data_IF_308934051277
#
_entry.id   IF_308934051277
#
_cell.length_a   1.000
_cell.length_b   1.000
_cell.length_c   1.000
_cell.angle_alpha   90.00
_cell.angle_beta   90.00
_cell.angle_gamma   90.00
#
_symmetry.space_group_name_H-M   'P 1'
#
loop_
_entity.id
_entity.type
_entity.pdbx_description
1 polymer ?
#
# COMPACT_ATOMS: atom_id res chain seq x y z
N UNK A 1 -41.29 11.29 -4.79
CA UNK A 1 -40.83 9.82 -3.48
C UNK A 1 -39.75 9.83 -3.93
N UNK A 2 -38.39 9.62 -3.72
CA UNK A 2 -37.58 8.27 -3.99
C UNK A 2 -38.48 6.94 -4.30
N UNK A 3 -37.96 5.95 -5.34
CA UNK A 3 -38.91 4.84 -5.72
C UNK A 3 -37.85 3.88 -4.86
N UNK A 4 -36.95 3.87 -4.10
CA UNK A 4 -35.75 3.14 -3.72
C UNK A 4 -36.37 2.47 -1.79
N UNK A 5 -36.80 3.86 -1.52
CA UNK A 5 -38.32 3.45 0.19
C UNK A 5 -39.16 2.02 0.17
N UNK A 6 -38.29 1.12 -0.16
CA UNK A 6 -39.23 -0.23 0.35
C UNK A 6 -39.37 -0.08 1.68
N UNK A 7 -40.53 -0.16 2.88
CA UNK A 7 -41.07 -0.14 3.48
C UNK A 7 -39.74 -1.12 4.48
N UNK A 8 -39.22 -0.66 5.58
CA UNK A 8 -38.08 -1.14 6.37
C UNK A 8 -38.28 -2.40 7.28
N UNK A 9 -38.19 -3.20 6.54
CA UNK A 9 -38.47 -4.83 7.20
C UNK A 9 -37.82 -4.73 8.78
N UNK A 10 -38.15 -4.75 9.99
CA UNK A 10 -37.01 -4.82 11.01
C UNK A 10 -36.86 -6.04 11.91
N UNK A 11 -36.29 -6.52 12.80
CA UNK A 11 -36.09 -7.53 13.86
C UNK A 11 -37.62 -7.58 14.12
N UNK A 12 -38.14 -6.24 14.76
CA UNK A 12 -39.66 -7.06 15.53
C UNK A 12 -40.22 -7.52 14.57
N UNK A 13 -40.63 -7.57 12.79
CA UNK A 13 -41.29 -7.79 12.05
C UNK A 13 -40.97 -9.68 11.68
N UNK A 14 -39.64 -9.65 12.10
CA UNK A 14 -38.74 -11.22 11.89
C UNK A 14 -39.31 -11.64 13.33
N UNK A 15 -38.96 -10.95 14.89
CA UNK A 15 -39.59 -12.13 15.69
C UNK A 15 -41.06 -12.67 15.62
N UNK A 16 -42.27 -11.52 15.75
CA UNK A 16 -43.44 -11.49 15.43
C UNK A 16 -44.04 -12.58 14.21
N UNK A 17 -42.59 -12.85 12.66
CA UNK A 17 -43.14 -13.67 12.19
C UNK A 17 -42.45 -15.44 12.45
N UNK A 18 -41.89 -15.25 13.18
CA UNK A 18 -41.12 -16.63 13.94
C UNK A 18 -41.44 -16.56 14.97
N UNK A 19 -42.29 -15.98 15.95
CA UNK A 19 -42.79 -17.07 17.32
C UNK A 19 -42.14 -16.53 18.11
N UNK A 20 -41.40 -15.25 18.34
CA UNK A 20 -40.13 -15.46 19.01
C UNK A 20 -39.94 -13.81 19.97
N UNK A 21 -38.65 -14.01 20.66
CA UNK A 21 -38.49 -12.74 21.30
C UNK A 21 -37.48 -11.93 20.35
N UNK A 22 -37.37 -10.65 19.97
CA UNK A 22 -36.33 -9.49 19.46
C UNK A 22 -34.91 -9.77 19.90
N UNK A 23 -34.77 -10.05 20.66
CA UNK A 23 -33.42 -10.80 21.72
C UNK A 23 -33.39 -12.44 20.72
N UNK A 24 -33.96 -13.07 20.93
CA UNK A 24 -33.50 -14.17 20.01
C UNK A 24 -33.46 -14.01 18.68
N UNK A 25 -34.61 -12.98 17.93
CA UNK A 25 -33.74 -12.63 16.59
C UNK A 25 -32.64 -12.33 16.31
N UNK A 26 -31.88 -11.41 17.66
CA UNK A 26 -30.58 -11.43 17.60
C UNK A 26 -29.28 -11.49 17.29
N UNK A 27 -29.93 -12.53 18.53
CA UNK A 27 -28.92 -14.34 18.97
C UNK A 27 -28.67 -14.85 17.61
N UNK A 28 -29.55 -15.11 17.37
CA UNK A 28 -30.01 -16.49 15.97
C UNK A 28 -29.00 -15.48 14.93
N UNK A 29 -28.95 -14.24 14.34
CA UNK A 29 -28.51 -13.58 13.24
C UNK A 29 -27.20 -13.28 13.50
N UNK A 30 -26.61 -13.23 14.83
CA UNK A 30 -25.22 -12.82 15.08
C UNK A 30 -25.03 -13.75 15.65
N UNK A 31 -25.24 -14.92 15.29
CA UNK A 31 -24.33 -16.12 15.82
C UNK A 31 -23.87 -16.38 16.92
N UNK A 32 -24.81 -15.90 18.10
CA UNK A 32 -23.97 -15.27 19.30
C UNK A 32 -25.02 -17.12 20.05
N UNK A 33 -24.21 -18.19 20.44
CA UNK A 33 -24.75 -19.28 20.36
C UNK A 33 -24.63 -18.98 21.80
N UNK A 34 -26.46 -19.23 22.77
CA UNK A 34 -27.03 -19.50 23.83
C UNK A 34 -27.39 -20.30 23.76
N UNK A 35 -27.38 -21.32 23.82
CA UNK A 35 -28.38 -22.48 23.99
C UNK A 35 -29.71 -22.50 23.45
N UNK A 36 -29.72 -21.60 21.96
CA UNK A 36 -31.17 -21.56 21.31
C UNK A 36 -31.36 -22.67 20.44
N UNK A 37 -32.70 -23.78 20.83
CA UNK A 37 -32.72 -24.63 19.75
C UNK A 37 -32.93 -24.43 18.46
N UNK A 38 -32.07 -25.65 17.54
CA UNK A 38 -31.68 -25.31 16.17
C UNK A 38 -32.95 -25.27 15.22
N UNK A 39 -34.39 -25.67 16.13
CA UNK A 39 -35.52 -25.81 15.32
C UNK A 39 -35.94 -24.12 15.35
N UNK A 40 -35.43 -23.79 16.50
CA UNK A 40 -35.95 -21.92 16.81
C UNK A 40 -34.71 -21.13 15.81
N UNK A 41 -33.59 -21.73 15.75
CA UNK A 41 -32.71 -21.01 14.85
C UNK A 41 -33.40 -21.04 13.41
N UNK A 42 -33.53 -21.99 12.83
CA UNK A 42 -34.09 -22.27 11.52
C UNK A 42 -35.28 -21.84 11.22
N UNK A 43 -36.32 -21.64 12.55
CA UNK A 43 -37.72 -20.86 12.32
C UNK A 43 -36.72 -19.18 11.76
N UNK A 44 -36.18 -18.65 13.07
CA UNK A 44 -35.65 -17.58 12.57
C UNK A 44 -35.18 -16.94 11.11
N UNK A 45 -34.37 -17.84 10.60
CA UNK A 45 -33.31 -17.39 9.79
C UNK A 45 -35.02 -17.72 8.40
N UNK A 46 -35.56 -18.93 8.42
CA UNK A 46 -36.35 -18.53 7.58
C UNK A 46 -37.71 -17.36 7.36
N UNK A 47 -38.15 -16.92 8.05
CA UNK A 47 -38.57 -15.65 8.40
C UNK A 47 -37.82 -14.49 8.00
N UNK A 48 -36.97 -14.60 8.48
CA UNK A 48 -35.73 -13.44 7.88
C UNK A 48 -35.41 -13.65 6.46
N UNK A 49 -35.29 -14.68 5.51
CA UNK A 49 -35.46 -15.05 4.37
C UNK A 49 -36.50 -14.82 3.77
N UNK A 50 -37.87 -14.91 4.01
CA UNK A 50 -39.40 -15.02 3.43
C UNK A 50 -39.51 -13.20 3.66
N UNK A 51 -38.96 -12.59 4.32
CA UNK A 51 -39.29 -11.20 4.78
C UNK A 51 -38.27 -10.14 4.00
N UNK A 52 -37.42 -11.01 3.69
CA UNK A 52 -35.89 -10.36 3.38
C UNK A 52 -35.47 -9.48 4.13
N UNK A 53 -35.36 -9.98 5.37
CA UNK A 53 -34.57 -8.93 6.40
C UNK A 53 -33.15 -9.04 6.18
N UNK A 54 -32.37 -8.01 6.53
CA UNK A 54 -31.00 -8.09 6.46
C UNK A 54 -30.33 -7.30 7.82
N UNK A 55 -29.69 -7.64 8.91
CA UNK A 55 -29.76 -6.75 9.62
C UNK A 55 -28.96 -5.30 9.48
N UNK A 56 -29.77 -4.50 10.52
CA UNK A 56 -28.35 -2.88 10.19
C UNK A 56 -27.04 -3.04 10.48
N UNK A 57 -26.64 -2.92 9.85
CA UNK A 57 -25.00 -2.82 10.32
C UNK A 57 -25.17 -2.04 11.70
N UNK A 58 -25.11 -0.58 11.36
CA UNK A 58 -25.68 0.16 12.76
C UNK A 58 -26.18 -0.35 14.02
N UNK A 59 -27.13 -1.80 13.54
CA UNK A 59 -27.82 -1.95 15.16
C UNK A 59 -26.90 -3.50 15.61
N UNK A 60 -26.00 -4.03 14.62
CA UNK A 60 -25.05 -5.19 14.77
C UNK A 60 -23.85 -4.12 15.53
N UNK A 61 -23.66 -3.19 15.18
CA UNK A 61 -22.06 -2.50 15.74
C UNK A 61 -22.68 -1.79 16.88
N UNK A 62 -23.80 -1.93 17.08
CA UNK A 62 -24.00 -1.13 18.44
C UNK A 62 -24.32 -2.58 19.83
N UNK A 63 -24.93 -3.54 19.46
CA UNK A 63 -25.38 -4.71 19.84
C UNK A 63 -23.73 -5.46 20.21
N UNK A 64 -22.82 -5.37 19.61
CA UNK A 64 -21.52 -6.21 19.33
C UNK A 64 -20.18 -4.92 19.69
N UNK A 65 -20.65 -4.06 19.69
CA UNK A 65 -19.39 -2.72 19.80
C UNK A 65 -18.29 -2.88 18.81
N UNK A 66 -18.81 -3.69 17.55
CA UNK A 66 -17.49 -3.90 16.76
C UNK A 66 -18.17 -3.47 15.35
N UNK A 67 -17.40 -2.73 14.78
CA UNK A 67 -18.33 -2.13 13.49
C UNK A 67 -17.90 -3.29 11.86
N UNK A 68 -17.22 -4.58 12.50
CA UNK A 68 -16.26 -5.47 11.52
C UNK A 68 -15.95 -4.62 10.12
N UNK A 69 -15.02 -3.56 10.36
CA UNK A 69 -14.67 -3.03 9.30
C UNK A 69 -13.01 -2.69 9.60
N UNK A 70 -12.26 -2.68 8.38
CA UNK A 70 -10.81 -2.50 8.45
C UNK A 70 -10.64 -1.21 8.02
N UNK A 71 -9.96 -0.20 8.67
CA UNK A 71 -9.26 0.53 7.63
C UNK A 71 -7.95 0.24 6.79
N UNK A 72 -8.38 1.06 5.67
CA UNK A 72 -6.90 1.03 4.89
C UNK A 72 -6.32 2.51 4.88
N UNK A 73 -5.41 3.26 5.23
CA UNK A 73 -5.04 4.59 5.47
C UNK A 73 -4.19 4.73 4.83
N UNK A 74 -4.50 5.48 3.89
CA UNK A 74 -3.01 6.48 3.07
C UNK A 74 -2.65 8.15 3.63
N UNK A 75 -0.92 8.54 3.91
CA UNK A 75 -0.98 9.90 4.28
C UNK A 75 -1.29 10.81 2.99
N UNK A 76 -1.67 10.73 2.05
CA UNK A 76 -2.03 11.60 1.04
C UNK A 76 -2.95 10.98 0.01
N UNK A 77 -4.10 11.77 0.09
CA UNK A 77 -5.46 11.42 -0.95
C UNK A 77 -4.96 11.32 -2.33
N UNK A 78 -3.88 12.23 -2.72
CA UNK A 78 -3.33 11.99 -4.15
C UNK A 78 -2.69 10.70 -4.50
N UNK A 79 -2.37 10.13 -3.58
CA UNK A 79 -1.82 8.77 -3.46
C UNK A 79 -2.58 7.61 -4.43
N UNK A 80 -3.77 7.80 -3.89
CA UNK A 80 -5.13 6.73 -4.21
C UNK A 80 -5.18 6.93 -5.79
N UNK A 81 -5.08 8.61 -6.92
CA UNK A 81 -4.97 8.55 -8.08
C UNK A 81 -3.93 8.02 -8.91
N UNK A 82 -2.57 8.10 -8.30
CA UNK A 82 -1.41 8.32 -8.76
C UNK A 82 -0.22 7.21 -8.41
N UNK A 83 -0.66 6.39 -7.40
CA UNK A 83 0.25 5.73 -7.22
C UNK A 83 -0.23 4.09 -7.54
N UNK A 84 0.39 3.20 -8.46
CA UNK A 84 -0.09 2.13 -9.23
C UNK A 84 0.12 0.87 -8.48
N UNK A 85 0.24 1.47 -7.31
CA UNK A 85 0.91 0.40 -5.70
C UNK A 85 -0.06 -0.18 -5.05
N UNK A 86 -0.73 0.80 -4.77
CA UNK A 86 -2.08 0.83 -3.74
C UNK A 86 -3.18 -0.20 -4.52
N UNK A 87 -3.47 -0.17 -5.10
CA UNK A 87 -4.86 -1.29 -5.68
C UNK A 87 -4.70 -2.33 -5.36
N UNK A 88 -3.42 -3.12 -5.58
CA UNK A 88 -2.70 -4.50 -5.26
C UNK A 88 -3.01 -4.62 -3.82
N UNK A 89 -2.52 -3.83 -3.00
CA UNK A 89 -2.69 -3.80 -1.43
C UNK A 89 -4.01 -3.65 -1.16
N UNK A 90 -4.88 -3.12 -1.78
CA UNK A 90 -6.53 -2.94 -1.32
C UNK A 90 -7.14 -3.97 -1.93
N UNK A 91 -6.98 -4.39 -3.09
CA UNK A 91 -7.39 -5.81 -3.44
C UNK A 91 -6.97 -7.14 -2.56
N UNK A 92 -5.49 -6.97 -1.86
CA UNK A 92 -5.08 -8.71 -1.66
C UNK A 92 -6.01 -8.16 -0.07
N UNK A 93 -5.63 -7.16 0.90
CA UNK A 93 -6.25 -6.91 2.03
C UNK A 93 -8.24 -6.95 1.99
N UNK A 94 -8.80 -6.73 0.69
CA UNK A 94 -10.10 -7.02 0.62
C UNK A 94 -10.93 -7.74 0.57
N UNK A 95 -10.00 -9.02 0.23
CA UNK A 95 -10.07 -10.40 0.03
C UNK A 95 -9.77 -11.30 1.28
N UNK A 96 -8.75 -10.99 2.34
CA UNK A 96 -8.84 -11.43 3.31
C UNK A 96 -9.95 -10.70 4.46
N UNK A 97 -9.87 -9.62 4.04
CA UNK A 97 -11.19 -9.10 5.09
C UNK A 97 -12.23 -10.00 4.97
N UNK A 98 -12.94 -9.92 3.29
CA UNK A 98 -14.40 -10.16 3.37
C UNK A 98 -14.40 -11.61 3.73
N UNK A 99 -12.97 -12.92 3.68
CA UNK A 99 -13.35 -14.09 4.24
C UNK A 99 -13.45 -14.26 5.30
N UNK A 100 -13.18 -13.60 6.13
CA UNK A 100 -13.35 -13.05 7.66
C UNK A 100 -14.49 -12.48 8.51
N UNK A 101 -15.52 -11.70 7.29
CA UNK A 101 -16.52 -11.01 7.28
C UNK A 101 -16.26 -9.60 7.94
N UNK A 102 -15.09 -8.95 7.08
CA UNK A 102 -15.02 -7.92 7.29
C UNK A 102 -15.18 -7.17 6.25
N UNK A 103 -15.37 -5.68 6.28
CA UNK A 103 -15.32 -4.94 4.85
C UNK A 103 -13.70 -4.04 5.29
N UNK A 104 -13.54 -3.38 4.03
CA UNK A 104 -12.40 -2.54 3.79
C UNK A 104 -12.97 -1.19 3.99
N UNK A 105 -12.61 -0.12 5.03
CA UNK A 105 -13.00 1.25 4.54
C UNK A 105 -11.74 1.78 4.10
N UNK A 106 -11.45 2.66 2.83
CA UNK A 106 -9.83 3.23 2.46
C UNK A 106 -10.11 4.75 3.09
N UNK A 107 -9.35 5.39 3.68
CA UNK A 107 -9.14 6.60 4.20
C UNK A 107 -8.24 7.55 3.93
N UNK A 108 -7.86 8.53 3.42
CA UNK A 108 -6.98 9.12 3.05
C UNK A 108 -6.90 10.42 4.37
N UNK A 109 -5.35 10.35 4.80
CA UNK A 109 -5.21 11.23 5.89
C UNK A 109 -4.29 12.71 5.56
N UNK A 110 -5.37 13.72 4.84
CA UNK A 110 -4.29 14.62 4.32
C UNK A 110 -3.19 15.38 4.96
N UNK A 111 -3.48 15.73 6.49
CA UNK A 111 -2.36 16.28 7.16
C UNK A 111 -2.28 15.26 8.63
N UNK A 112 -1.31 14.23 8.61
CA UNK A 112 -0.97 13.68 9.60
C UNK A 112 -0.38 14.46 10.88
N UNK A 113 -0.27 15.29 10.84
CA UNK A 113 0.32 16.13 12.31
C UNK A 113 -0.94 16.69 12.50
N UNK A 114 -2.26 16.83 11.95
CA UNK A 114 -3.33 16.98 12.83
C UNK A 114 -3.26 16.33 13.91
N UNK A 115 -3.32 17.05 15.12
CA UNK A 115 -3.34 16.03 16.38
C UNK A 115 -4.47 15.20 16.58
N UNK A 116 -5.22 14.68 16.30
CA UNK A 116 -6.38 13.69 16.32
C UNK A 116 -6.77 13.35 14.69
N UNK A 117 -6.04 12.90 13.46
CA UNK A 117 -6.50 12.77 12.44
C UNK A 117 -6.94 11.29 12.46
N UNK A 118 -6.04 10.17 13.11
CA UNK A 118 -6.23 8.92 13.32
C UNK A 118 -7.50 9.01 14.62
N UNK A 119 -7.44 9.62 15.46
CA UNK A 119 -8.26 9.35 16.62
C UNK A 119 -9.61 9.54 16.32
N UNK A 120 -9.96 10.68 15.19
CA UNK A 120 -11.34 11.02 14.86
C UNK A 120 -11.91 9.63 14.07
N UNK A 121 -10.88 8.98 13.26
CA UNK A 121 -11.58 7.42 12.91
C UNK A 121 -11.85 6.55 13.75
N UNK A 122 -11.22 6.48 14.62
CA UNK A 122 -11.32 5.59 15.87
C UNK A 122 -12.36 6.06 16.62
N UNK A 123 -12.44 7.24 17.51
CA UNK A 123 -14.26 7.42 18.28
C UNK A 123 -14.60 7.67 17.53
N UNK A 124 -14.87 8.14 16.38
CA UNK A 124 -15.84 7.79 15.25
C UNK A 124 -16.38 6.61 15.43
N UNK A 125 -15.77 5.43 16.07
CA UNK A 125 -16.13 4.01 15.70
C UNK A 125 -16.83 3.61 14.18
N UNK A 126 -16.11 4.08 13.27
CA UNK A 126 -15.87 3.47 11.62
C UNK A 126 -14.89 2.69 11.45
N UNK A 127 -14.17 2.12 11.97
CA UNK A 127 -13.13 0.83 12.18
C UNK A 127 -12.77 0.13 13.50
N UNK A 128 -12.73 -1.13 13.76
CA UNK A 128 -12.10 -1.39 14.19
C UNK A 128 -10.69 -1.74 14.41
N UNK A 129 -9.68 -1.20 13.88
CA UNK A 129 -8.39 -1.62 13.33
C UNK A 129 -7.47 -0.89 11.94
N UNK A 130 -6.99 -0.96 11.87
CA UNK A 130 -6.35 -0.27 10.58
C UNK A 130 -5.03 -0.77 10.21
N UNK A 131 -4.79 -0.77 8.60
CA UNK A 131 -3.46 -1.05 8.00
C UNK A 131 -3.40 0.57 7.41
N UNK A 132 -2.20 0.92 7.88
CA UNK A 132 -1.38 2.05 7.28
C UNK A 132 -0.24 1.88 6.30
N UNK A 133 -0.43 2.42 5.12
CA UNK A 133 0.54 2.44 4.29
C UNK A 133 1.48 3.57 4.10
N UNK A 134 2.69 2.89 3.89
CA UNK A 134 3.57 4.02 3.77
C UNK A 134 3.72 5.08 4.78
N UNK A 135 3.90 5.00 6.37
CA UNK A 135 4.30 5.90 7.03
C UNK A 135 4.78 7.08 7.18
N UNK A 136 5.00 8.24 7.58
CA UNK A 136 5.98 9.31 7.94
C UNK A 136 6.62 8.58 8.82
N UNK A 137 8.02 9.03 8.90
CA UNK A 137 8.81 8.79 10.38
C UNK A 137 8.70 9.62 11.31
N UNK A 138 7.79 11.02 11.09
CA UNK A 138 7.32 11.99 11.88
C UNK A 138 5.82 12.05 11.96
N UNK A 139 5.28 10.98 11.97
CA UNK A 139 3.72 10.96 12.53
C UNK A 139 3.76 10.71 14.28
N UNK A 140 3.75 11.33 14.53
CA UNK A 140 3.52 11.28 16.48
C UNK A 140 1.94 11.05 16.23
N UNK A 141 0.95 11.29 15.84
CA UNK A 141 -0.49 11.10 16.09
C UNK A 141 -0.16 9.23 15.94
N UNK A 142 0.48 8.79 14.93
CA UNK A 142 0.38 7.80 14.70
C UNK A 142 0.91 6.38 15.60
N UNK A 143 2.61 7.16 15.60
CA UNK A 143 3.02 6.54 17.04
C UNK A 143 2.17 6.40 18.19
N UNK A 144 1.51 7.50 18.88
CA UNK A 144 0.94 7.23 19.83
C UNK A 144 -0.18 6.44 19.49
N UNK A 145 -1.05 6.39 18.91
CA UNK A 145 -2.34 4.96 18.54
C UNK A 145 -1.71 3.77 18.17
N UNK A 146 -0.27 3.41 18.49
CA UNK A 146 0.30 2.30 18.48
C UNK A 146 0.40 1.95 19.60
N UNK A 147 0.68 2.81 20.38
CA UNK A 147 1.22 2.79 21.79
C UNK A 147 0.01 2.61 22.86
N UNK A 148 -0.60 2.84 22.34
CA UNK A 148 -2.12 2.79 23.17
C UNK A 148 -2.89 1.20 22.88
N UNK A 149 -2.06 0.64 21.86
CA UNK A 149 -2.40 -0.60 21.93
C UNK A 149 -3.70 -1.05 20.60
N UNK A 150 -4.28 -0.10 20.34
CA UNK A 150 -5.01 0.46 18.92
C UNK A 150 -5.20 -0.84 17.67
N UNK A 151 -5.68 -1.56 17.88
CA UNK A 151 -5.30 -2.67 16.02
C UNK A 151 -4.31 -1.99 15.15
N UNK A 152 -3.40 -1.67 15.69
CA UNK A 152 -2.69 -1.15 13.70
C UNK A 152 -1.43 -2.14 13.17
N UNK A 153 -1.34 -2.06 11.84
CA UNK A 153 -0.52 -2.98 11.37
C UNK A 153 0.32 -2.08 9.96
N UNK A 154 1.48 -1.61 9.94
CA UNK A 154 2.07 -0.68 9.27
C UNK A 154 2.26 -1.45 7.57
N UNK A 155 2.06 -0.88 6.29
CA UNK A 155 2.97 -1.24 5.41
C UNK A 155 4.04 -0.26 5.21
N UNK A 156 5.63 -0.81 5.52
CA UNK A 156 6.42 0.21 5.79
C UNK A 156 6.80 0.26 7.36
N UNK A 157 8.15 0.69 7.35
CA UNK A 157 8.58 1.02 9.14
C UNK A 157 7.46 1.92 9.51
N UNK A 158 6.99 1.56 10.72
CA UNK A 158 6.32 2.75 11.65
C UNK A 158 7.07 3.88 12.14
N UNK A 159 6.77 4.84 12.40
CA UNK A 159 7.10 5.93 13.35
C UNK A 159 8.04 5.54 14.35
N UNK A 160 8.92 5.94 14.98
CA UNK A 160 9.40 5.37 16.36
C UNK A 160 10.43 3.82 16.25
N UNK A 161 9.62 2.84 14.72
CA UNK A 161 10.09 2.01 14.69
C UNK A 161 9.72 1.26 15.81
N UNK A 162 8.82 1.20 16.50
CA UNK A 162 8.04 0.28 17.31
C UNK A 162 6.70 -0.10 16.68
N UNK A 163 6.11 -1.33 16.76
CA UNK A 163 4.59 -1.65 16.45
C UNK A 163 4.72 -3.07 15.01
N UNK A 164 3.75 -3.43 14.52
CA UNK A 164 3.44 -4.78 13.57
C UNK A 164 3.56 -3.91 12.24
N UNK A 165 4.39 -4.59 11.81
CA UNK A 165 4.65 -3.92 10.30
C UNK A 165 5.16 -5.20 9.14
N UNK A 166 4.92 -4.98 8.03
CA UNK A 166 4.96 -5.48 7.05
C UNK A 166 6.12 -4.70 5.80
N UNK A 167 7.00 -5.67 5.85
CA UNK A 167 8.02 -4.08 4.71
C UNK A 167 8.74 -5.22 3.57
N UNK A 168 9.58 -4.04 2.96
CA UNK A 168 10.68 -4.92 2.13
C UNK A 168 12.08 -4.53 2.79
N UNK A 169 13.11 -5.17 2.97
CA UNK A 169 13.85 -4.30 2.86
C UNK A 169 14.63 -3.30 1.89
N UNK A 170 14.18 -2.49 1.99
CA UNK A 170 14.05 -1.11 1.39
C UNK A 170 15.61 -0.90 0.65
N UNK A 171 16.53 -0.83 1.76
CA UNK A 171 17.87 -0.75 1.81
C UNK A 171 18.79 -1.63 0.93
N UNK A 172 18.51 -2.78 1.10
CA UNK A 172 19.06 -3.70 0.44
C UNK A 172 18.47 -3.92 -0.99
N UNK A 173 17.48 -3.58 -1.10
CA UNK A 173 16.76 -3.95 -2.65
C UNK A 173 17.36 -2.61 -3.49
N UNK A 174 17.36 -0.99 -3.08
CA UNK A 174 18.32 -0.46 -3.57
C UNK A 174 19.28 -0.08 -3.63
N UNK A 175 19.92 -0.91 -2.93
CA UNK A 175 21.43 -0.85 -3.04
C UNK A 175 21.90 -2.26 -4.01
N UNK A 176 20.57 -3.26 -4.20
CA UNK A 176 20.82 -4.26 -5.58
C UNK A 176 20.67 -3.76 -6.89
N UNK A 177 19.41 -2.93 -7.05
CA UNK A 177 18.98 -1.66 -8.71
C UNK A 177 20.08 -0.88 -8.38
N UNK A 178 20.94 -0.05 -7.63
CA UNK A 178 22.09 0.95 -8.43
C UNK A 178 23.83 -0.64 -8.65
N UNK A 179 23.71 -1.44 -7.44
CA UNK A 179 24.82 -2.05 -8.38
C UNK A 179 24.47 -2.96 -9.84
N UNK A 180 23.42 -3.21 -10.08
CA UNK A 180 23.36 -4.02 -11.12
C UNK A 180 23.51 -2.54 -12.24
N UNK A 181 23.22 -1.52 -11.96
CA UNK A 181 23.98 -0.24 -12.96
C UNK A 181 25.13 0.01 -12.59
N UNK A 182 25.67 -0.20 -11.69
CA UNK A 182 27.09 -0.33 -11.43
C UNK A 182 28.14 -1.14 -12.64
N UNK A 183 27.30 -2.60 -12.37
CA UNK A 183 27.70 -3.53 -13.03
C UNK A 183 27.44 -3.84 -14.70
N UNK A 184 26.97 -2.51 -14.94
CA UNK A 184 26.66 -2.16 -16.15
C UNK A 184 27.48 -1.11 -17.08
N UNK A 185 29.15 -1.02 -16.20
CA UNK A 185 30.07 0.14 -16.50
C UNK A 185 28.82 1.74 -16.51
N UNK A 186 27.50 1.91 -15.63
CA UNK A 186 27.30 3.16 -15.09
C UNK A 186 28.13 3.43 -14.29
N UNK A 187 28.54 4.34 -13.92
CA UNK A 187 29.28 5.36 -13.06
C UNK A 187 29.01 6.84 -12.44
N UNK A 188 28.30 7.37 -13.51
CA UNK A 188 27.57 8.98 -13.20
C UNK A 188 25.94 8.72 -12.77
N UNK A 189 25.51 7.94 -11.71
CA UNK A 189 24.07 8.14 -11.18
C UNK A 189 23.78 8.82 -10.95
N UNK A 190 22.11 9.18 -10.84
CA UNK A 190 21.54 9.70 -9.84
C UNK A 190 20.24 9.38 -9.52
N UNK A 191 19.47 9.57 -8.68
CA UNK A 191 18.24 8.88 -7.58
C UNK A 191 17.29 10.06 -8.04
N UNK A 192 15.90 8.97 -8.72
CA UNK A 192 14.88 9.88 -8.24
C UNK A 192 13.94 9.12 -7.32
N UNK A 193 13.39 9.80 -6.17
CA UNK A 193 12.50 9.93 -4.95
C UNK A 193 11.35 9.41 -5.39
N UNK A 194 10.84 9.02 -5.09
CA UNK A 194 9.14 8.74 -5.24
C UNK A 194 8.54 9.41 -4.27
N UNK A 195 9.13 10.44 -3.10
CA UNK A 195 7.94 11.28 -2.34
C UNK A 195 9.55 11.66 -1.65
N UNK A 196 8.63 12.69 -0.75
CA UNK A 196 9.68 13.34 0.65
C UNK A 196 10.34 12.28 1.33
N UNK A 197 11.58 12.95 1.74
CA UNK A 197 12.26 12.08 2.94
C UNK A 197 11.79 11.50 4.23
N UNK A 198 10.84 12.58 4.40
CA UNK A 198 10.09 12.11 5.69
C UNK A 198 9.34 10.53 5.98
N UNK A 199 8.95 10.24 4.49
CA UNK A 199 8.73 8.97 4.15
C UNK A 199 9.48 7.92 4.79
N UNK A 200 9.05 6.88 5.69
CA UNK A 200 10.21 5.38 6.38
C UNK A 200 11.06 5.21 4.87
N UNK A 201 10.19 4.40 3.53
CA UNK A 201 10.37 4.14 2.79
C UNK A 201 11.37 4.94 1.68
N UNK A 202 11.26 5.63 1.55
CA UNK A 202 11.81 6.94 0.60
C UNK A 202 13.40 6.85 1.15
N UNK A 203 13.26 7.36 2.27
CA UNK A 203 14.80 7.52 3.50
C UNK A 203 15.55 5.74 3.14
N UNK A 204 15.02 4.73 3.56
CA UNK A 204 15.55 4.05 3.50
C UNK A 204 16.52 3.28 2.28
N UNK A 205 15.43 3.38 0.86
CA UNK A 205 15.88 3.61 -0.42
C UNK A 205 16.76 4.44 -0.79
N UNK A 206 16.97 5.89 -0.41
CA UNK A 206 17.79 6.52 -0.55
C UNK A 206 19.28 6.20 0.28
N UNK A 207 19.07 5.49 1.23
CA UNK A 207 20.68 4.95 2.05
C UNK A 207 21.20 4.05 1.20
N UNK A 208 20.14 3.12 0.80
CA UNK A 208 20.32 1.87 -0.17
C UNK A 208 21.34 2.40 -1.30
N UNK A 209 20.61 3.18 -2.33
CA UNK A 209 21.60 3.81 -3.24
C UNK A 209 23.22 4.64 -2.95
N UNK A 210 22.61 4.99 -1.64
CA UNK A 210 24.03 5.88 -1.35
C UNK A 210 25.18 4.61 -0.71
N UNK A 211 24.74 3.65 -0.38
CA UNK A 211 25.47 2.61 0.13
C UNK A 211 25.63 2.06 -1.15
N UNK A 212 25.44 1.31 -2.20
CA UNK A 212 25.99 0.84 -3.41
C UNK A 212 27.23 1.99 -3.80
N UNK A 213 26.81 3.57 -3.76
CA UNK A 213 27.70 4.41 -4.28
C UNK A 213 29.27 4.20 -3.49
N UNK A 214 29.28 3.96 -2.29
CA UNK A 214 30.04 3.90 -1.51
C UNK A 214 30.75 2.78 -1.58
N UNK A 215 29.86 1.70 -1.80
CA UNK A 215 30.94 0.23 -1.87
C UNK A 215 31.50 0.26 -3.33
N UNK A 216 31.23 1.48 -4.13
CA UNK A 216 31.60 1.52 -5.46
C UNK A 216 33.13 2.52 -5.38
N UNK A 217 33.28 3.00 -4.44
CA UNK A 217 34.29 4.36 -4.14
C UNK A 217 33.93 5.48 -5.26
N UNK A 218 32.29 5.54 -5.01
CA UNK A 218 31.95 6.94 -6.03
C UNK A 218 31.64 7.51 -4.95
N UNK A 219 31.51 8.83 -4.81
CA UNK A 219 30.72 9.88 -4.20
C UNK A 219 29.29 10.42 -4.63
N UNK A 220 28.21 10.42 -2.88
CA UNK A 220 27.47 10.75 -3.53
C UNK A 220 27.26 12.41 -3.33
N UNK A 221 26.51 12.93 -4.27
CA UNK A 221 26.37 13.73 -4.47
C UNK A 221 24.51 14.02 -4.50
N UNK A 222 24.53 15.05 -3.51
CA UNK A 222 23.02 15.83 -3.04
C UNK A 222 22.33 16.33 -4.63
N UNK A 223 23.14 17.07 -5.53
CA UNK A 223 22.79 17.36 -6.51
C UNK A 223 22.51 16.77 -7.52
N UNK A 224 22.24 15.56 -7.63
CA UNK A 224 22.35 14.33 -8.09
C UNK A 224 20.66 13.41 -8.07
N UNK A 225 20.13 14.17 -6.86
CA UNK A 225 18.68 13.74 -5.72
C UNK A 225 18.14 14.55 -6.62
N UNK A 226 16.62 14.09 -6.93
CA UNK A 226 15.10 14.69 -7.34
C UNK A 226 14.16 13.76 -6.38
N UNK A 227 13.18 14.68 -6.11
CA UNK A 227 12.11 14.34 -5.27
C UNK A 227 10.89 14.28 -6.85
N UNK A 228 10.06 13.34 -6.89
CA UNK A 228 8.31 13.16 -7.09
C UNK A 228 7.47 13.28 -6.22
N UNK A 229 6.76 13.01 -6.38
CA UNK A 229 5.15 12.80 -5.61
C UNK A 229 4.34 11.82 -5.89
N UNK A 230 4.59 10.76 -5.79
CA UNK A 230 3.73 9.14 -6.21
C UNK A 230 2.91 9.40 -7.73
N UNK A 231 3.43 10.35 -8.67
CA UNK A 231 3.11 10.63 -9.79
C UNK A 231 4.05 10.37 -10.77
N UNK A 232 3.58 10.04 -12.43
CA UNK A 232 4.52 9.70 -13.10
C UNK A 232 4.88 11.41 -13.70
N UNK A 233 3.65 12.28 -13.64
CA UNK A 233 3.86 13.62 -13.76
C UNK A 233 5.37 14.14 -13.43
N UNK A 234 5.01 13.75 -12.10
CA UNK A 234 5.77 14.17 -10.64
C UNK A 234 7.19 13.78 -11.08
N UNK A 235 7.28 12.68 -11.68
CA UNK A 235 8.76 12.13 -11.95
C UNK A 235 9.20 12.47 -13.31
N UNK A 236 8.07 13.18 -14.28
CA UNK A 236 8.84 13.88 -15.72
C UNK A 236 9.32 15.14 -14.97
N UNK A 237 8.13 15.92 -14.42
CA UNK A 237 9.05 17.59 -13.69
C UNK A 237 10.24 17.16 -12.95
N UNK A 238 10.40 16.62 -11.82
CA UNK A 238 11.56 16.07 -10.80
C UNK A 238 12.84 15.96 -12.41
N UNK A 239 12.70 14.86 -12.97
CA UNK A 239 13.57 14.17 -14.38
C UNK A 239 14.05 16.26 -15.14
N UNK A 240 13.38 16.46 -15.90
CA UNK A 240 13.78 17.54 -16.29
C UNK A 240 13.95 18.44 -15.25
N UNK A 241 14.15 18.88 -13.77
CA UNK A 241 14.60 19.80 -13.35
C UNK A 241 15.93 19.68 -13.13
N UNK A 242 16.33 18.14 -12.49
CA UNK A 242 17.18 17.97 -12.56
C UNK A 242 18.64 17.65 -13.54
N UNK A 243 17.74 17.46 -14.79
CA UNK A 243 18.34 18.16 -16.06
C UNK A 243 18.96 19.20 -16.14
N UNK A 244 18.12 20.14 -15.77
CA UNK A 244 18.03 21.66 -15.67
C UNK A 244 19.29 22.02 -15.02
N UNK A 245 19.24 21.64 -13.47
CA UNK A 245 19.91 21.82 -12.47
C UNK A 245 21.40 21.70 -12.44
N UNK A 246 21.60 20.17 -13.84
CA UNK A 246 23.43 19.34 -13.86
C UNK A 246 23.55 19.74 -15.37
N UNK A 247 22.90 21.49 -15.64
CA UNK A 247 23.45 22.25 -17.09
C UNK A 247 23.21 21.12 -18.38
N UNK A 248 21.93 20.16 -18.50
CA UNK A 248 21.87 19.47 -19.80
C UNK A 248 21.39 20.77 -20.57
N UNK A 249 22.27 20.80 -21.94
CA UNK A 249 21.60 20.89 -23.17
C UNK A 249 20.78 20.69 -24.14
N UNK A 250 20.10 21.03 -24.71
CA UNK A 250 19.33 19.86 -25.67
C UNK A 250 20.25 18.82 -27.09
N UNK A 251 20.21 18.54 -27.34
CA UNK A 251 21.33 17.63 -28.01
C UNK A 251 22.29 17.26 -27.68
N UNK A 252 23.01 17.72 -26.37
CA UNK A 252 23.95 17.84 -25.82
C UNK A 252 24.33 16.07 -24.40
N UNK A 253 25.55 15.36 -24.19
CA UNK A 253 25.34 14.75 -23.46
C UNK A 253 24.49 14.14 -22.37
N UNK A 254 24.01 13.67 -22.07
CA UNK A 254 23.20 13.44 -20.63
C UNK A 254 24.55 13.44 -19.12
N UNK A 255 23.70 14.20 -18.25
CA UNK A 255 24.49 14.80 -17.44
C UNK A 255 25.17 13.50 -16.24
N UNK A 256 24.18 12.69 -16.17
CA UNK A 256 24.16 10.94 -15.88
C UNK A 256 23.81 10.19 -16.82
N UNK A 257 24.35 8.85 -16.58
CA UNK A 257 24.61 7.41 -17.66
C UNK A 257 23.20 6.45 -16.92
N UNK A 258 23.25 6.86 -15.27
CA UNK A 258 22.29 5.71 -15.15
C UNK A 258 21.42 6.34 -13.93
N UNK A 259 19.92 5.75 -14.12
CA UNK A 259 18.89 6.66 -12.71
C UNK A 259 18.74 5.85 -12.23
N UNK A 260 18.34 5.77 -10.93
CA UNK A 260 17.73 4.78 -10.19
C UNK A 260 16.19 5.41 -9.41
N UNK A 261 14.87 5.19 -10.10
CA UNK A 261 13.92 5.31 -8.84
C UNK A 261 13.23 4.44 -7.93
N UNK A 262 13.01 5.51 -7.23
CA UNK A 262 12.81 5.18 -6.03
C UNK A 262 11.16 4.08 -6.12
N UNK A 263 10.36 3.89 -7.39
CA UNK A 263 9.34 3.30 -7.78
C UNK A 263 8.90 3.36 -9.78
N UNK A 264 8.32 2.90 -9.86
CA UNK A 264 7.78 2.55 -11.47
C UNK A 264 7.00 3.28 -11.33
N UNK A 265 6.16 4.58 -10.93
CA UNK A 265 5.27 5.41 -11.36
C UNK A 265 6.05 6.53 -11.79
N UNK A 266 6.78 6.92 -10.99
CA UNK A 266 7.84 8.20 -11.05
C UNK A 266 8.40 7.39 -11.92
N UNK A 267 9.04 6.29 -12.16
CA UNK A 267 10.26 5.76 -13.64
C UNK A 267 9.50 6.11 -14.99
N UNK A 268 8.02 5.44 -15.11
CA UNK A 268 7.15 6.14 -16.18
C UNK A 268 7.58 7.60 -16.67
N UNK A 269 7.30 8.22 -15.50
CA UNK A 269 7.49 9.29 -15.83
C UNK A 269 9.29 10.04 -16.19
N UNK A 270 10.23 9.47 -15.62
CA UNK A 270 11.52 9.72 -16.03
C UNK A 270 12.06 9.34 -17.37
N UNK A 271 11.28 8.12 -18.02
CA UNK A 271 11.56 7.99 -19.14
C UNK A 271 11.00 8.76 -20.11
N UNK A 272 9.48 9.21 -20.42
CA UNK A 272 8.96 10.36 -20.71
C UNK A 272 9.98 11.65 -20.98
N UNK A 273 10.34 12.01 -19.61
CA UNK A 273 11.12 13.28 -20.02
C UNK A 273 12.35 12.80 -20.37
N UNK A 274 13.33 11.81 -20.06
CA UNK A 274 14.38 11.49 -20.99
C UNK A 274 14.07 11.97 -22.66
N UNK A 275 13.18 11.34 -23.12
CA UNK A 275 12.29 10.94 -24.53
C UNK A 275 12.78 12.00 -24.83
N UNK A 276 11.68 13.35 -24.05
CA UNK A 276 11.40 14.49 -24.60
C UNK A 276 12.55 15.74 -25.03
N UNK A 277 13.87 15.10 -24.13
CA UNK A 277 15.05 15.72 -24.21
C UNK A 277 15.79 14.93 -25.47
N UNK A 278 15.65 13.98 -26.21
CA UNK A 278 16.43 12.73 -27.04
C UNK A 278 17.24 12.36 -26.51
N UNK A 279 17.41 11.89 -25.09
CA UNK A 279 18.35 10.87 -24.31
C UNK A 279 17.33 9.26 -24.43
N UNK A 280 18.37 8.59 -25.20
CA UNK A 280 17.53 7.32 -25.44
C UNK A 280 18.15 5.96 -24.32
N UNK A 281 17.07 6.00 -23.60
CA UNK A 281 17.22 4.67 -22.91
C UNK A 281 17.28 3.51 -23.90
N UNK A 282 18.19 2.80 -23.43
CA UNK A 282 19.59 2.33 -21.61
C UNK A 282 20.54 3.45 -22.50
N UNK A 283 20.41 3.55 -23.88
CA UNK A 283 21.74 4.39 -24.52
C UNK A 283 22.48 5.29 -23.90
N UNK A 284 21.88 6.09 -23.47
CA UNK A 284 22.63 7.15 -23.18
C UNK A 284 22.03 7.34 -21.35
N UNK A 285 20.95 6.85 -21.40
CA UNK A 285 20.82 6.54 -19.58
C UNK A 285 19.95 5.64 -19.34
N UNK A 286 20.58 4.55 -18.46
CA UNK A 286 19.93 3.18 -18.05
C UNK A 286 19.16 3.62 -16.83
N UNK A 287 17.96 3.11 -16.92
CA UNK A 287 17.05 3.57 -15.77
C UNK A 287 16.48 2.01 -15.11
N UNK A 288 16.62 2.14 -14.01
CA UNK A 288 15.99 1.17 -13.08
C UNK A 288 14.82 1.61 -12.21
N UNK A 289 13.89 1.08 -11.77
CA UNK A 289 12.67 1.39 -11.32
C UNK A 289 12.54 0.32 -9.82
N UNK A 290 11.51 0.40 -9.22
CA UNK A 290 10.68 -0.15 -8.08
C UNK A 290 9.36 -0.68 -7.98
N UNK A 291 9.05 -1.71 -7.86
CA UNK A 291 7.53 -2.21 -7.22
C UNK A 291 7.17 -3.27 -8.13
N UNK A 292 7.69 -3.49 -9.71
CA UNK A 292 7.29 -4.06 -11.12
C UNK A 292 5.52 -4.11 -11.01
N UNK A 293 5.10 -2.98 -11.04
CA UNK A 293 3.90 -2.38 -11.61
C UNK A 293 3.45 -3.12 -12.60
N UNK A 294 2.12 -3.49 -12.79
CA UNK A 294 1.75 -4.09 -14.31
C UNK A 294 2.38 -3.03 -15.60
N UNK A 295 2.59 -2.35 -15.43
CA UNK A 295 2.73 -1.04 -16.72
C UNK A 295 4.22 -1.12 -16.92
N UNK A 296 4.86 -1.62 -15.99
CA UNK A 296 6.68 -1.71 -16.24
C UNK A 296 6.98 -2.21 -17.38
N UNK A 297 6.31 -3.73 -17.51
CA UNK A 297 6.61 -4.70 -18.26
C UNK A 297 6.29 -4.21 -20.11
N UNK A 298 4.95 -3.05 -19.91
CA UNK A 298 4.57 -2.54 -21.06
C UNK A 298 4.75 -0.99 -21.33
N UNK A 299 6.14 -0.67 -20.80
CA UNK A 299 6.92 0.33 -20.88
C UNK A 299 7.49 0.53 -22.10
N UNK A 300 7.97 2.21 -22.44
CA UNK A 300 8.74 1.67 -23.98
C UNK A 300 10.03 2.81 -23.40
N UNK A 301 11.49 1.98 -23.43
CA UNK A 301 11.48 0.29 -23.33
C UNK A 301 10.90 -0.01 -21.71
N UNK A 302 10.92 -1.59 -21.74
CA UNK A 302 9.81 -2.49 -20.80
C UNK A 302 11.22 -2.27 -19.83
N UNK A 303 10.67 -2.05 -18.32
CA UNK A 303 11.26 -1.35 -17.21
C UNK A 303 11.87 -2.15 -16.36
N UNK A 304 13.10 -2.20 -16.30
CA UNK A 304 13.97 -3.18 -14.95
C UNK A 304 13.31 -2.88 -13.96
N UNK A 305 13.36 -3.75 -13.07
CA UNK A 305 13.05 -3.45 -11.56
C UNK A 305 13.36 -3.91 -10.42
N UNK A 306 12.66 -3.48 -9.49
CA UNK A 306 12.47 -4.64 -8.07
C UNK A 306 10.98 -4.67 -8.20
N UNK A 307 10.89 -6.40 -8.06
CA UNK A 307 9.68 -7.10 -7.14
C UNK A 307 9.19 -6.85 -6.08
N UNK A 308 8.27 -6.04 -5.47
CA UNK A 308 8.18 -6.31 -4.25
C UNK A 308 6.85 -6.93 -4.39
N UNK A 309 6.60 -8.35 -3.46
CA UNK A 309 5.79 -9.05 -3.35
C UNK A 309 4.48 -8.17 -2.90
N UNK A 310 3.58 -7.47 -2.88
CA UNK A 310 2.78 -6.29 -2.68
C UNK A 310 1.44 -7.38 -2.55
N UNK A 311 0.99 -8.12 -3.23
CA UNK A 311 -0.48 -9.19 -2.90
C UNK A 311 -0.24 -9.57 -1.36
N UNK A 312 1.09 -10.09 -1.41
CA UNK A 312 1.56 -11.42 -0.35
C UNK A 312 1.65 -10.42 1.06
N UNK A 313 2.28 -9.08 1.14
CA UNK A 313 1.99 -8.03 2.06
C UNK A 313 1.03 -7.37 2.59
N UNK A 314 0.06 -6.95 1.42
CA UNK A 314 -1.50 -6.31 1.73
C UNK A 314 -2.13 -7.80 2.26
N UNK A 315 -2.37 -8.86 1.61
CA UNK A 315 -2.78 -9.98 2.56
C UNK A 315 -2.11 -10.49 4.44
N UNK A 316 -0.90 -10.46 4.07
CA UNK A 316 -0.42 -10.42 5.67
C UNK A 316 -0.65 -9.55 6.74
N UNK A 317 -0.63 -8.00 5.91
CA UNK A 317 -1.34 -6.81 6.62
C UNK A 317 -2.93 -6.97 7.33
N UNK A 318 -3.50 -7.56 6.57
CA UNK A 318 -4.86 -7.81 6.62
C UNK A 318 -4.92 -9.03 7.97
N UNK A 319 -4.42 -10.69 7.73
CA UNK A 319 -4.49 -11.27 8.67
C UNK A 319 -3.68 -11.06 9.57
N UNK A 320 -3.10 -10.01 9.94
CA UNK A 320 -2.20 -9.42 11.05
C UNK A 320 -3.18 -8.54 11.97
N UNK A 321 -3.83 -7.65 11.04
CA UNK A 321 -5.13 -6.46 11.80
C UNK A 321 -5.92 -7.43 11.97
N UNK A 322 -6.50 -8.34 11.28
CA UNK A 322 -7.80 -9.04 11.72
C UNK A 322 -7.73 -9.65 12.93
N UNK A 323 -6.68 -10.38 12.93
CA UNK A 323 -6.19 -11.08 14.20
C UNK A 323 -6.25 -10.41 15.35
N UNK A 324 -5.35 -9.02 15.34
CA UNK A 324 -5.03 -7.86 16.37
C UNK A 324 -6.59 -7.56 17.24
N UNK A 325 -7.48 -7.33 15.73
CA UNK A 325 -8.76 -7.13 16.32
C UNK A 325 -9.57 -7.78 17.21
N UNK A 326 -9.92 -9.20 16.43
CA UNK A 326 -10.33 -10.45 17.06
C UNK A 326 -9.73 -10.93 18.52
N UNK A 327 -8.14 -10.88 18.37
CA UNK A 327 -7.88 -12.14 19.90
C UNK A 327 -6.95 -10.64 20.84
N UNK A 328 -6.70 -9.47 20.61
CA UNK A 328 -6.56 -8.18 20.71
C UNK A 328 -4.55 -7.86 20.93
N UNK A 329 -3.99 -7.09 21.65
CA UNK A 329 -2.87 -6.78 21.19
C UNK A 329 -1.77 -8.03 22.21
N UNK A 330 -0.64 -8.11 21.17
CA UNK A 330 0.32 -8.92 20.84
C UNK A 330 1.83 -8.44 20.84
N UNK A 331 2.41 -9.20 21.28
CA UNK A 331 4.18 -8.47 21.13
C UNK A 331 3.82 -7.92 19.38
N UNK A 332 4.75 -7.36 19.11
CA UNK A 332 4.72 -6.58 18.19
C UNK A 332 5.53 -7.74 16.51
N UNK A 333 5.07 -7.70 15.87
CA UNK A 333 5.59 -8.27 14.84
C UNK A 333 5.80 -7.47 13.64
N UNK A 334 7.39 -7.52 13.29
CA UNK A 334 7.77 -7.14 11.81
C UNK A 334 8.36 -8.21 10.90
N UNK A 335 7.42 -8.35 9.78
CA UNK A 335 8.14 -8.83 8.86
C UNK A 335 8.65 -8.56 7.63
N UNK A 336 9.85 -8.82 6.92
CA UNK A 336 10.31 -8.67 6.00
C UNK A 336 10.01 -9.58 5.09
N UNK A 337 9.69 -9.05 3.79
CA UNK A 337 9.78 -9.89 2.49
C UNK A 337 10.87 -9.90 1.35
N UNK A 338 10.82 -10.77 0.85
CA UNK A 338 11.66 -11.03 -0.25
C UNK A 338 11.64 -10.16 -1.09
N UNK A 339 12.67 -9.17 -2.12
CA UNK A 339 12.84 -8.75 -3.20
C UNK A 339 13.66 -9.49 -4.22
N UNK A 340 12.66 -8.95 -5.76
CA UNK A 340 13.71 -9.75 -7.07
C UNK A 340 13.57 -8.51 -7.65
N UNK A 341 15.29 -8.51 -8.30
CA UNK A 341 15.38 -7.60 -9.41
C UNK A 341 15.18 -8.01 -10.76
N UNK A 342 13.66 -7.65 -11.31
CA UNK A 342 13.35 -8.02 -12.72
C UNK A 342 14.00 -7.14 -13.88
N UNK A 343 15.32 -8.19 -14.44
CA UNK A 343 15.68 -7.12 -15.56
C UNK A 343 14.78 -7.21 -16.96
N UNK A 344 15.16 -6.40 -17.24
CA UNK A 344 14.10 -5.74 -18.58
C UNK A 344 15.23 -5.15 -19.55
N UNK A 345 14.76 -4.15 -20.60
CA UNK A 345 15.70 -3.49 -21.65
C UNK A 345 16.01 -2.01 -21.21
N UNK A 346 15.25 -1.55 -20.04
CA UNK A 346 15.96 -0.22 -19.59
C UNK A 346 17.07 -0.06 -19.06
N UNK A 347 18.06 -1.07 -18.50
CA UNK A 347 19.11 -0.97 -18.37
C UNK A 347 20.20 -1.35 -19.22
N UNK A 348 19.96 -1.86 -20.38
CA UNK A 348 20.73 -2.31 -21.35
C UNK A 348 21.23 -3.60 -21.16
N UNK A 349 21.24 -4.52 -19.98
CA UNK A 349 21.26 -5.67 -19.90
C UNK A 349 20.38 -7.03 -20.17
N UNK A 350 19.17 -6.47 -20.67
CA UNK A 350 18.19 -7.58 -20.72
C UNK A 350 17.77 -7.94 -22.32
N UNK A 351 17.97 -9.27 -22.89
CA UNK A 351 18.01 -9.65 -23.67
C UNK A 351 16.13 -9.68 -24.09
N UNK A 352 15.74 -9.12 -24.89
CA UNK A 352 14.27 -9.37 -25.41
C UNK A 352 14.11 -10.76 -25.41
N UNK A 353 13.17 -11.66 -24.62
CA UNK A 353 12.53 -12.75 -24.80
C UNK A 353 13.23 -13.98 -23.87
N UNK A 354 12.53 -13.89 -22.34
CA UNK A 354 12.50 -15.07 -21.95
C UNK A 354 11.39 -14.52 -20.79
N UNK A 355 9.87 -14.33 -20.24
CA UNK A 355 9.04 -14.53 -19.25
C UNK A 355 8.84 -15.74 -18.80
N UNK A 356 10.09 -16.53 -18.01
CA UNK A 356 9.20 -18.11 -17.87
C UNK A 356 8.39 -17.62 -16.33
N UNK A 357 7.15 -17.37 -16.53
CA UNK A 357 6.03 -17.93 -15.60
C UNK A 357 6.44 -19.20 -15.09
N UNK A 358 7.16 -19.49 -13.89
CA UNK A 358 6.77 -20.53 -13.10
C UNK A 358 5.54 -20.28 -11.86
N UNK A 359 4.47 -20.51 -12.69
CA UNK A 359 3.60 -20.85 -11.09
C UNK A 359 3.77 -21.98 -10.24
N UNK A 360 4.12 -21.94 -9.05
CA UNK A 360 4.22 -22.94 -7.93
C UNK A 360 2.42 -23.46 -7.73
N UNK A 361 2.76 -24.75 -7.37
CA UNK A 361 1.42 -25.12 -7.27
C UNK A 361 0.78 -25.12 -6.15
#
# INVERSE_FOLDING_TARGET
>A
MSPYRRPKVTGQMVAERAGVSRTTVSFVLNRRDRGIPEETRERVLRAAAELGYVPSAAATTLASGRTRTVGFVVCDARHLLTDAFLPQAIFSLTEVAHRRGFRVMVEAIDDPRRPHAYHELVRAARIDGMVVMNPRGDDDPLAELIDSGYPVVTIGRPPGGEGHALDVDNVAAERAATEHLLAGNRRRLAHLAYGAARYTTVAERLAGFRAALEAADLPFDPERVAYGNYSADSGAEAVRGLLARLGHAPGGPAPFDGLVCGNDTVALGALTALRERGLRVPDDVAVVGFDDIPMAAHACPPLTTVRSPLLRMGAAAGELALDLIEHGPRRAVVRTHPTELVVRSSCGRGRPGRTVHRDPP
#
